data_IF_191300126261
#
_entry.id   IF_191300126261
#
_cell.length_a   1.000
_cell.length_b   1.000
_cell.length_c   1.000
_cell.angle_alpha   90.00
_cell.angle_beta   90.00
_cell.angle_gamma   90.00
#
_symmetry.space_group_name_H-M   'P 1'
#
loop_
_entity.id
_entity.type
_entity.pdbx_description
1 polymer ?
#
# COMPACT_ATOMS: atom_id res chain seq x y z
N UNK A 1 -21.00 -8.28 7.97
CA UNK A 1 -21.57 -8.48 6.83
C UNK A 1 -20.22 -8.56 5.79
N UNK A 2 -19.77 -9.51 5.11
CA UNK A 2 -18.89 -10.29 5.01
C UNK A 2 -18.95 -9.18 3.19
N UNK A 3 -18.67 -8.37 2.79
CA UNK A 3 -18.23 -7.74 2.02
C UNK A 3 -16.93 -8.38 1.41
N UNK A 4 -16.91 -8.60 0.05
CA UNK A 4 -15.74 -9.09 -0.58
C UNK A 4 -14.47 -8.09 -0.51
N UNK A 5 -13.88 -7.97 -0.50
CA UNK A 5 -12.76 -7.62 -0.37
C UNK A 5 -12.10 -7.25 -1.74
N UNK A 6 -12.65 -6.07 -2.42
CA UNK A 6 -12.48 -5.58 -3.53
C UNK A 6 -10.74 -5.59 -3.96
N UNK A 7 -10.53 -5.77 -4.69
CA UNK A 7 -8.98 -5.68 -4.89
C UNK A 7 -8.38 -3.74 -4.88
N UNK A 8 -7.55 -3.64 -3.78
CA UNK A 8 -7.07 -2.32 -3.47
C UNK A 8 -5.47 -2.64 -4.28
N UNK A 9 -5.36 -1.24 -4.98
CA UNK A 9 -4.09 -0.85 -5.80
C UNK A 9 -3.05 -0.06 -4.76
N UNK A 10 -4.03 0.44 -3.44
CA UNK A 10 -2.79 1.30 -2.49
C UNK A 10 -3.53 0.73 -1.28
N UNK A 11 -3.07 2.25 -0.38
CA UNK A 11 -2.80 2.37 1.05
C UNK A 11 -4.30 3.50 1.26
N UNK A 12 -4.97 3.53 1.50
CA UNK A 12 -6.02 4.40 2.41
C UNK A 12 -5.74 5.35 3.68
N UNK A 13 -5.44 6.33 3.67
CA UNK A 13 -5.60 7.13 4.76
C UNK A 13 -6.86 8.07 5.11
N UNK A 14 -7.55 7.85 6.03
CA UNK A 14 -8.79 8.13 6.53
C UNK A 14 -8.57 9.31 7.39
N UNK A 15 -8.70 10.90 6.98
CA UNK A 15 -8.38 12.13 7.09
C UNK A 15 -9.70 12.59 7.01
N UNK A 16 -9.75 13.68 7.92
CA UNK A 16 -11.20 14.79 7.38
C UNK A 16 -10.77 15.66 5.96
N UNK A 17 -11.81 16.23 5.37
CA UNK A 17 -11.77 17.15 4.30
C UNK A 17 -11.24 17.92 4.73
N UNK A 18 -10.10 18.34 3.46
CA UNK A 18 -9.56 19.91 3.47
C UNK A 18 -8.19 19.39 4.65
N UNK A 19 -7.76 18.15 4.61
CA UNK A 19 -6.75 17.92 5.64
C UNK A 19 -5.56 17.88 4.10
N UNK A 20 -4.08 18.39 4.76
CA UNK A 20 -3.26 18.78 3.55
C UNK A 20 -2.77 17.48 2.89
N UNK A 21 -2.01 17.23 1.76
CA UNK A 21 -1.81 15.77 1.52
C UNK A 21 -0.46 16.66 0.80
N UNK A 22 0.52 16.16 1.17
CA UNK A 22 2.26 16.33 0.66
C UNK A 22 2.49 15.53 0.05
N UNK A 23 3.63 15.55 -0.87
CA UNK A 23 4.74 14.66 -1.35
C UNK A 23 5.07 13.72 -1.23
N UNK A 24 5.41 12.63 -0.94
CA UNK A 24 5.78 11.30 -0.20
C UNK A 24 7.59 11.76 -0.51
N UNK A 25 7.53 11.87 -2.30
CA UNK A 25 9.01 11.99 -2.94
C UNK A 25 9.21 13.13 -3.79
N UNK A 26 10.28 13.98 -3.99
CA UNK A 26 10.45 15.12 -5.10
C UNK A 26 10.15 14.13 -6.59
N UNK A 27 9.53 15.19 -7.50
CA UNK A 27 9.44 14.69 -8.69
C UNK A 27 8.62 15.82 -9.66
N UNK A 28 7.95 15.32 -10.74
CA UNK A 28 7.28 16.09 -11.93
C UNK A 28 6.58 15.50 -11.56
N UNK A 29 4.75 16.60 -11.57
CA UNK A 29 3.70 16.86 -11.44
C UNK A 29 3.29 15.72 -12.81
N UNK A 30 2.95 14.91 -13.38
CA UNK A 30 2.34 14.32 -15.04
C UNK A 30 0.78 14.45 -14.73
N UNK A 31 0.21 14.60 -13.69
CA UNK A 31 -1.57 14.56 -13.77
C UNK A 31 -1.42 15.45 -12.54
N UNK A 32 -2.33 16.61 -12.44
CA UNK A 32 -3.43 17.37 -11.50
C UNK A 32 -4.96 17.70 -12.12
N UNK A 33 -5.71 17.53 -11.28
CA UNK A 33 -7.07 17.65 -11.86
C UNK A 33 -7.99 16.42 -11.32
N UNK A 34 -9.40 16.58 -12.55
CA UNK A 34 -10.02 15.29 -12.30
C UNK A 34 -9.97 14.23 -13.64
N UNK A 35 -10.21 12.97 -13.32
CA UNK A 35 -9.60 11.79 -14.10
C UNK A 35 -10.77 11.88 -14.88
N UNK A 36 -11.90 12.52 -14.95
CA UNK A 36 -13.10 11.95 -15.91
C UNK A 36 -12.81 12.18 -17.79
N UNK A 37 -11.67 12.91 -17.83
CA UNK A 37 -11.20 12.97 -19.29
C UNK A 37 -9.56 12.06 -19.38
N UNK A 38 -9.47 11.41 -18.22
CA UNK A 38 -8.45 10.58 -18.51
C UNK A 38 -8.25 9.35 -17.66
N UNK A 39 -8.65 7.94 -18.46
CA UNK A 39 -8.65 6.84 -17.60
C UNK A 39 -7.59 6.83 -16.92
N UNK A 40 -7.24 6.62 -15.20
CA UNK A 40 -6.44 6.76 -14.50
C UNK A 40 -6.29 5.23 -13.87
N UNK A 41 -7.31 4.71 -13.64
CA UNK A 41 -7.83 3.60 -12.55
C UNK A 41 -8.98 2.55 -13.24
N UNK A 42 -9.32 2.05 -12.92
CA UNK A 42 -10.51 0.90 -13.46
C UNK A 42 -11.79 1.82 -14.83
N UNK A 43 -11.58 3.14 -14.58
CA UNK A 43 -12.18 3.98 -15.52
C UNK A 43 -12.05 5.46 -15.13
N UNK A 44 -12.93 6.28 -16.15
CA UNK A 44 -13.30 7.65 -16.06
C UNK A 44 -14.00 7.57 -14.64
N UNK A 45 -13.21 8.86 -13.76
CA UNK A 45 -13.28 9.51 -12.51
C UNK A 45 -13.56 8.23 -11.37
N UNK A 46 -13.39 7.13 -11.54
CA UNK A 46 -12.24 6.60 -10.58
C UNK A 46 -12.25 6.97 -9.29
N UNK A 47 -10.42 7.83 -9.41
CA UNK A 47 -9.73 8.14 -8.31
C UNK A 47 -10.76 9.96 -8.56
N UNK A 48 -11.30 10.46 -9.00
CA UNK A 48 -12.16 11.86 -9.20
C UNK A 48 -11.16 12.74 -9.16
N UNK A 49 -10.83 13.90 -8.07
CA UNK A 49 -9.22 14.58 -8.30
C UNK A 49 -8.39 14.04 -7.66
N UNK A 50 -7.09 14.21 -8.77
CA UNK A 50 -6.32 13.42 -8.46
C UNK A 50 -4.95 14.01 -8.85
N UNK A 51 -3.79 13.35 -7.94
CA UNK A 51 -2.42 14.24 -8.72
C UNK A 51 -1.14 13.27 -8.84
N UNK A 52 -0.99 12.99 -9.88
CA UNK A 52 0.02 11.88 -10.03
C UNK A 52 1.71 12.62 -10.26
N UNK A 53 2.69 12.19 -9.70
CA UNK A 53 3.80 12.98 -9.33
C UNK A 53 4.73 11.47 -10.30
N UNK A 54 5.57 11.78 -11.10
CA UNK A 54 7.15 10.94 -11.40
C UNK A 54 8.00 11.22 -10.88
N UNK A 55 8.43 10.42 -9.90
CA UNK A 55 9.45 10.96 -8.89
C UNK A 55 11.02 11.36 -9.72
N UNK A 56 11.69 11.47 -9.17
CA UNK A 56 13.29 12.03 -9.58
C UNK A 56 13.81 10.81 -9.57
N UNK A 57 13.73 10.28 -8.60
CA UNK A 57 14.47 8.70 -8.09
C UNK A 57 13.74 7.67 -9.43
N UNK A 58 14.54 6.42 -9.97
CA UNK A 58 14.32 5.08 -10.50
C UNK A 58 14.69 3.88 -9.48
N UNK A 59 13.72 3.31 -10.17
CA UNK A 59 13.82 1.55 -9.12
C UNK A 59 14.25 0.87 -10.59
N UNK A 60 15.62 0.42 -10.79
CA UNK A 60 16.29 -0.92 -11.66
C UNK A 60 15.89 0.06 -12.87
N UNK A 61 16.41 1.17 -13.19
CA UNK A 61 16.07 1.77 -14.08
C UNK A 61 14.55 2.21 -14.64
N UNK A 62 13.37 1.72 -14.02
CA UNK A 62 12.23 1.78 -14.30
C UNK A 62 11.49 3.54 -13.55
N UNK A 63 11.11 4.20 -14.08
CA UNK A 63 10.24 5.31 -13.71
C UNK A 63 8.83 4.97 -12.54
N UNK A 64 9.48 5.74 -11.08
CA UNK A 64 8.35 5.19 -10.04
C UNK A 64 7.37 6.33 -9.97
N UNK A 65 6.33 6.06 -10.15
CA UNK A 65 4.70 7.24 -9.94
C UNK A 65 4.30 6.92 -8.20
N UNK A 66 3.96 8.02 -8.12
CA UNK A 66 3.09 8.25 -6.94
C UNK A 66 1.67 9.12 -7.23
N UNK A 67 0.48 8.14 -7.04
CA UNK A 67 -0.65 8.63 -7.13
C UNK A 67 -1.53 8.84 -5.74
N UNK A 68 -2.21 10.26 -5.99
CA UNK A 68 -3.12 10.58 -4.80
C UNK A 68 -4.53 10.63 -5.46
N UNK A 69 -5.42 10.02 -4.97
CA UNK A 69 -6.75 9.83 -5.26
C UNK A 69 -7.51 10.48 -4.53
N UNK A 70 -8.66 10.87 -4.54
CA UNK A 70 -10.17 11.17 -4.02
C UNK A 70 -9.89 12.75 -3.15
N UNK A 71 -9.11 13.50 -4.06
CA UNK A 71 -8.68 14.81 -3.24
C UNK A 71 -9.77 15.34 -3.41
N UNK A 72 -10.09 16.83 -2.68
CA UNK A 72 -10.97 17.90 -2.96
C UNK A 72 -10.36 19.03 -3.75
N UNK A 73 -9.52 18.98 -3.57
CA UNK A 73 -8.87 20.08 -4.56
C UNK A 73 -7.60 19.70 -5.01
N UNK A 74 -6.11 19.99 -5.93
CA UNK A 74 -4.92 20.16 -6.21
C UNK A 74 -4.66 21.82 -5.99
N UNK A 75 -3.30 21.51 -6.04
CA UNK A 75 -2.71 23.37 -5.47
C UNK A 75 -1.45 22.93 -6.30
N UNK A 76 -1.48 21.91 -7.39
CA UNK A 76 -0.44 22.05 -8.05
C UNK A 76 -0.47 21.89 -9.75
N UNK A 77 -0.05 21.90 -10.73
CA UNK A 77 0.00 21.98 -12.12
C UNK A 77 0.90 20.82 -13.09
N UNK A 78 0.08 20.13 -13.57
CA UNK A 78 1.22 19.55 -14.68
C UNK A 78 2.40 20.45 -15.33
N UNK A 79 3.15 19.32 -15.06
CA UNK A 79 4.50 20.13 -15.66
C UNK A 79 5.76 20.60 -14.20
N UNK A 80 4.46 21.01 -13.24
CA UNK A 80 5.28 22.00 -11.62
C UNK A 80 6.27 20.63 -11.38
N UNK A 81 7.39 21.03 -11.08
CA UNK A 81 8.73 20.21 -9.82
C UNK A 81 7.91 20.24 -8.60
N UNK A 82 7.88 19.21 -7.82
CA UNK A 82 7.74 19.59 -6.21
C UNK A 82 8.94 18.95 -5.45
N UNK A 83 8.76 19.39 -4.33
CA UNK A 83 9.92 18.63 -3.18
C UNK A 83 9.02 17.41 -2.32
N UNK A 84 9.78 17.01 -1.70
CA UNK A 84 8.99 15.97 -0.63
C UNK A 84 8.48 16.67 0.80
N UNK A 85 7.36 16.64 0.64
CA UNK A 85 6.58 17.20 1.87
C UNK A 85 6.17 18.15 0.89
N UNK A 86 6.20 18.98 -0.07
CA UNK A 86 5.34 20.04 -0.69
C UNK A 86 4.03 19.80 -1.20
N UNK A 87 3.16 20.62 -0.60
CA UNK A 87 1.92 20.23 -0.98
C UNK A 87 0.98 20.22 -2.14
N UNK A 88 0.42 19.07 -2.08
CA UNK A 88 -0.29 18.49 -3.69
C UNK A 88 -1.84 19.16 -3.70
N UNK A 89 -2.19 18.90 -2.88
CA UNK A 89 -3.84 19.04 -2.50
C UNK A 89 -4.44 18.70 -1.36
N UNK A 90 -5.63 18.63 -1.40
CA UNK A 90 -6.20 18.05 0.42
C UNK A 90 -7.23 17.19 -0.08
N UNK A 91 -7.19 16.22 1.53
CA UNK A 91 -7.84 15.17 1.67
C UNK A 91 -9.33 15.22 1.09
N UNK A 92 -10.25 14.76 0.23
CA UNK A 92 -11.49 14.90 -0.41
C UNK A 92 -12.45 13.60 -0.26
N UNK A 93 -13.14 13.25 -1.05
CA UNK A 93 -14.17 12.34 -1.33
C UNK A 93 -14.70 12.21 -2.62
N UNK A 94 -14.02 12.76 -3.65
CA UNK A 94 -14.25 12.57 -4.96
C UNK A 94 -14.21 11.38 -5.97
N UNK A 95 -14.83 10.93 -7.04
CA UNK A 95 -14.89 9.53 -7.25
C UNK A 95 -15.36 8.55 -6.80
N UNK A 96 -14.59 7.28 -6.47
CA UNK A 96 -15.32 6.18 -5.85
C UNK A 96 -14.65 5.97 -4.74
N UNK A 97 -15.03 7.02 -3.91
CA UNK A 97 -14.14 6.87 -2.30
C UNK A 97 -15.46 6.16 -1.34
N UNK A 98 -14.96 4.89 -1.27
CA UNK A 98 -16.05 4.06 -0.24
C UNK A 98 -15.31 4.36 1.09
N UNK A 99 -16.56 4.67 2.09
CA UNK A 99 -15.97 4.25 3.43
C UNK A 99 -15.91 5.96 4.43
N UNK A 100 -16.29 6.87 2.94
CA UNK A 100 -16.32 8.31 3.31
C UNK A 100 -14.59 9.08 2.86
N UNK A 101 -13.93 10.31 3.58
CA UNK A 101 -13.04 10.93 3.37
C UNK A 101 -11.60 10.20 3.62
N UNK A 102 -11.08 10.08 2.55
CA UNK A 102 -9.37 9.96 2.80
C UNK A 102 -8.75 10.23 1.80
N UNK A 103 -7.47 9.72 1.63
CA UNK A 103 -6.15 9.99 0.53
C UNK A 103 -6.29 8.55 -0.06
N UNK A 104 -6.39 8.02 -0.68
CA UNK A 104 -5.60 7.25 -1.72
C UNK A 104 -4.24 6.99 -2.19
N UNK A 105 -3.39 6.48 -1.96
CA UNK A 105 -2.01 6.19 -2.44
C UNK A 105 -1.47 5.21 -3.44
N UNK A 106 -1.13 5.18 -4.29
CA UNK A 106 -0.19 4.39 -4.99
C UNK A 106 0.95 4.69 -5.26
N UNK A 107 1.91 3.58 -5.02
CA UNK A 107 3.19 3.39 -5.97
C UNK A 107 2.76 2.68 -7.45
N UNK A 108 3.52 3.49 -8.36
CA UNK A 108 3.39 2.71 -9.85
C UNK A 108 5.00 2.51 -10.19
N UNK A 109 5.14 1.66 -10.56
CA UNK A 109 6.69 0.92 -11.37
C UNK A 109 6.40 0.63 -13.19
N UNK A 110 7.30 1.34 -13.36
CA UNK A 110 7.55 0.97 -14.90
C UNK A 110 6.27 2.33 -15.73
N UNK A 111 5.46 1.74 -15.39
CA UNK A 111 4.30 2.89 -16.33
C UNK A 111 3.17 3.18 -15.42
N UNK A 112 2.54 4.63 -15.11
CA UNK A 112 2.20 5.19 -14.73
C UNK A 112 0.27 4.34 -14.88
N UNK A 113 0.37 3.24 -14.67
CA UNK A 113 -0.77 2.48 -15.58
C UNK A 113 -1.53 1.90 -13.80
N UNK A 114 -2.41 1.68 -13.77
CA UNK A 114 -3.28 1.01 -13.00
C UNK A 114 -2.76 -0.51 -12.34
N UNK A 115 -2.84 -1.08 -13.14
CA UNK A 115 -1.70 -2.71 -13.37
C UNK A 115 -0.10 -2.30 -13.34
N UNK A 116 -0.13 -1.64 -13.18
CA UNK A 116 1.89 -1.30 -12.64
C UNK A 116 2.19 -0.92 -11.12
N UNK A 117 0.88 -0.91 -10.04
CA UNK A 117 0.80 -0.46 -8.65
C UNK A 117 1.93 -2.01 -8.44
N UNK A 118 2.28 -1.53 -7.08
CA UNK A 118 3.37 -2.38 -5.90
C UNK A 118 2.52 -2.15 -4.36
N UNK A 119 3.12 -2.64 -3.53
CA UNK A 119 2.32 -2.30 -2.63
C UNK A 119 2.46 -0.93 -1.53
N UNK A 120 2.63 0.00 -1.43
CA UNK A 120 3.05 0.95 -0.83
C UNK A 120 3.70 0.62 0.42
N UNK A 121 3.28 -0.39 1.11
CA UNK A 121 3.46 -0.27 2.70
C UNK A 121 4.90 -0.83 2.75
N UNK A 122 5.76 -1.38 1.15
CA UNK A 122 7.07 -1.47 1.00
C UNK A 122 8.11 -0.03 0.46
N UNK A 123 7.26 0.78 0.56
CA UNK A 123 8.04 2.05 -0.40
C UNK A 123 8.25 3.19 1.08
N UNK A 124 7.26 2.68 2.17
CA UNK A 124 7.35 3.85 2.95
C UNK A 124 7.86 3.41 3.91
N UNK A 125 8.93 4.54 4.53
CA UNK A 125 9.20 4.06 5.72
C UNK A 125 8.43 4.21 7.11
N UNK A 126 8.41 3.32 8.30
CA UNK A 126 7.64 2.77 8.85
C UNK A 126 7.58 4.11 10.00
N UNK A 127 6.84 4.00 10.99
CA UNK A 127 7.24 4.74 12.37
C UNK A 127 8.62 4.48 13.17
N UNK A 128 9.16 6.00 13.46
CA UNK A 128 10.78 5.42 14.17
C UNK A 128 10.78 4.52 14.96
N UNK A 129 11.28 3.17 14.74
CA UNK A 129 11.35 2.11 16.21
C UNK A 129 10.65 0.90 15.48
N UNK A 130 9.68 1.06 14.83
CA UNK A 130 8.43 -0.17 13.94
C UNK A 130 9.40 -0.54 12.27
N UNK A 131 8.74 -1.74 12.06
CA UNK A 131 9.39 -2.09 10.96
C UNK A 131 7.99 -2.51 10.13
N UNK A 132 8.50 -2.92 8.70
CA UNK A 132 7.61 -3.71 7.95
C UNK A 132 7.64 -5.00 7.67
N UNK A 133 6.76 -6.15 8.16
CA UNK A 133 6.76 -7.36 7.64
C UNK A 133 6.56 -7.46 6.63
N UNK A 134 7.10 -8.41 5.74
CA UNK A 134 6.74 -8.57 4.05
C UNK A 134 7.15 -10.09 3.93
N UNK A 135 6.33 -10.59 3.36
CA UNK A 135 6.90 -12.34 3.27
C UNK A 135 5.72 -12.97 2.03
N UNK A 136 6.10 -13.90 1.60
CA UNK A 136 5.16 -15.12 0.71
C UNK A 136 4.93 -16.26 0.63
N UNK A 137 3.92 -16.92 0.20
CA UNK A 137 3.10 -17.69 0.54
C UNK A 137 2.93 -18.31 -0.92
N UNK A 138 3.39 -19.58 -1.07
CA UNK A 138 3.66 -20.34 -2.24
C UNK A 138 2.94 -22.00 -2.21
N UNK A 139 2.36 -22.05 -3.18
CA UNK A 139 1.88 -23.86 -3.17
C UNK A 139 3.24 -24.71 -3.23
N UNK A 140 3.06 -25.89 -3.86
CA UNK A 140 3.68 -27.05 -3.25
C UNK A 140 4.51 -26.82 -5.00
N UNK A 141 3.91 -26.19 -6.38
CA UNK A 141 4.73 -25.64 -7.21
C UNK A 141 5.04 -24.26 -7.18
N UNK A 142 5.75 -23.78 -6.29
CA UNK A 142 5.96 -22.18 -6.10
C UNK A 142 5.32 -21.39 -7.01
N UNK A 143 3.86 -21.70 -7.08
CA UNK A 143 2.96 -20.66 -7.55
C UNK A 143 2.42 -19.46 -6.24
N UNK A 144 2.76 -18.39 -6.31
CA UNK A 144 2.11 -17.82 -5.68
C UNK A 144 0.41 -18.02 -5.37
N UNK A 145 -0.02 -17.84 -3.83
CA UNK A 145 -0.93 -18.13 -3.56
C UNK A 145 -2.29 -17.18 -3.12
N UNK A 146 -3.30 -16.43 -3.78
CA UNK A 146 -4.08 -15.24 -3.85
C UNK A 146 -5.12 -15.68 -2.49
N UNK A 147 -5.07 -14.36 -2.12
CA UNK A 147 -6.02 -14.36 -1.03
C UNK A 147 -5.79 -15.37 0.23
N UNK A 148 -5.00 -15.45 0.40
CA UNK A 148 -4.78 -16.45 1.50
C UNK A 148 -4.76 -15.81 2.76
N UNK A 149 -5.65 -15.97 3.71
CA UNK A 149 -5.63 -15.23 5.61
C UNK A 149 -4.15 -15.59 6.04
N UNK A 150 -3.70 -14.24 6.47
CA UNK A 150 -2.79 -14.02 7.30
C UNK A 150 -2.72 -13.63 8.33
N UNK A 151 -2.90 -14.22 9.54
CA UNK A 151 -3.20 -13.62 11.26
C UNK A 151 -1.88 -13.35 11.26
N UNK A 152 -0.93 -12.04 12.48
CA UNK A 152 -0.26 -11.81 12.22
C UNK A 152 -0.49 -11.32 14.20
N UNK A 153 0.52 -12.40 15.02
CA UNK A 153 0.31 -11.62 16.46
C UNK A 153 1.47 -12.01 17.14
N UNK A 154 1.48 -10.47 18.09
CA UNK A 154 2.62 -10.23 19.22
C UNK A 154 2.88 -11.58 20.11
N UNK A 155 4.35 -12.51 20.50
CA UNK A 155 4.41 -13.26 21.36
C UNK A 155 5.46 -12.78 21.95
N UNK A 156 5.74 -11.12 22.75
CA UNK A 156 6.72 -10.40 23.14
C UNK A 156 6.34 -9.67 24.13
N UNK A 157 4.84 -9.77 23.92
CA UNK A 157 4.11 -8.72 24.92
C UNK A 157 3.11 -9.17 25.75
N UNK A 158 2.54 -8.71 26.98
CA UNK A 158 1.48 -9.35 27.70
C UNK A 158 0.45 -9.56 27.00
N UNK A 159 -0.86 -10.02 27.75
CA UNK A 159 -2.07 -10.47 26.91
C UNK A 159 -2.96 -9.36 26.54
N UNK A 160 -2.80 -7.73 27.65
CA UNK A 160 -3.70 -7.02 27.21
C UNK A 160 -2.60 -6.54 26.15
N UNK A 161 -1.02 -6.57 25.91
CA UNK A 161 -0.79 -5.56 24.91
C UNK A 161 -0.89 -6.24 23.11
N UNK A 162 -0.73 -7.92 23.46
CA UNK A 162 -0.88 -8.75 22.35
C UNK A 162 -2.37 -8.01 21.84
N UNK A 163 -3.43 -8.03 22.39
CA UNK A 163 -5.08 -8.09 21.87
C UNK A 163 -5.08 -6.97 21.23
N UNK A 164 -4.24 -5.77 21.52
CA UNK A 164 -4.17 -5.00 20.42
C UNK A 164 -3.38 -4.67 19.20
N UNK A 165 -2.67 -5.63 19.56
CA UNK A 165 -1.27 -5.86 18.37
C UNK A 165 -1.79 -6.98 17.14
N UNK A 166 -2.98 -7.41 17.17
CA UNK A 166 -3.43 -8.60 16.57
C UNK A 166 -3.74 -7.67 15.34
N UNK A 167 -2.93 -8.58 13.88
CA UNK A 167 -3.53 -7.65 12.63
C UNK A 167 -3.58 -9.00 11.89
N UNK A 168 -4.19 -8.96 10.75
CA UNK A 168 -5.01 -9.23 9.48
C UNK A 168 -4.52 -8.90 8.10
N UNK A 169 -4.05 -9.57 7.49
CA UNK A 169 -4.03 -9.32 5.80
C UNK A 169 -4.31 -10.19 4.85
N UNK A 170 -4.31 -10.22 4.01
CA UNK A 170 -4.32 -11.29 2.67
C UNK A 170 -3.05 -11.23 2.26
N UNK A 171 -2.90 -12.25 1.47
CA UNK A 171 -2.06 -12.01 0.52
C UNK A 171 -2.69 -11.64 -0.61
N UNK A 172 -2.02 -10.67 -1.86
CA UNK A 172 -2.07 -10.23 -3.09
C UNK A 172 -3.67 -11.17 -3.83
N UNK A 173 -4.51 -10.09 -4.58
CA UNK A 173 -5.34 -10.71 -5.40
C UNK A 173 -4.60 -10.68 -6.94
N UNK A 174 -4.62 -11.62 -7.37
CA UNK A 174 -4.02 -11.26 -8.77
C UNK A 174 -4.89 -10.40 -9.31
N UNK A 175 -3.92 -9.57 -10.44
CA UNK A 175 -4.60 -8.39 -11.20
C UNK A 175 -4.73 -7.27 -10.44
N UNK A 176 -4.35 -7.15 -9.20
CA UNK A 176 -4.37 -5.84 -8.09
C UNK A 176 -2.95 -5.43 -8.02
N UNK A 177 -2.54 -5.73 -7.11
CA UNK A 177 -1.10 -5.55 -7.02
C UNK A 177 -0.06 -6.63 -7.38
N UNK A 178 0.82 -5.78 -7.81
CA UNK A 178 2.54 -6.85 -8.76
C UNK A 178 3.23 -6.85 -7.26
N UNK A 179 3.41 -8.30 -7.38
CA UNK A 179 5.01 -8.34 -5.81
C UNK A 179 6.10 -7.37 -6.95
N UNK A 180 7.32 -6.62 -5.66
CA UNK A 180 8.34 -6.23 -5.60
C UNK A 180 9.25 -7.09 -6.83
N UNK A 181 9.74 -6.79 -8.12
CA UNK A 181 10.71 -7.20 -8.97
C UNK A 181 11.67 -8.08 -8.71
N UNK A 182 12.43 -7.85 -6.92
CA UNK A 182 13.36 -8.15 -5.85
C UNK A 182 12.68 -9.27 -5.33
N UNK A 183 12.14 -8.34 -4.14
CA UNK A 183 11.38 -9.55 -2.86
C UNK A 183 10.73 -10.54 -3.88
N UNK A 184 9.36 -10.34 -4.62
CA UNK A 184 8.65 -11.48 -4.86
C UNK A 184 7.77 -11.41 -4.13
N UNK A 185 7.18 -10.73 -3.29
CA UNK A 185 6.78 -10.79 -2.19
C UNK A 185 4.96 -10.76 -2.47
N UNK A 186 3.68 -11.32 -1.72
CA UNK A 186 2.27 -11.51 -1.93
C UNK A 186 1.91 -11.24 -0.84
N UNK A 187 2.57 -10.49 0.26
CA UNK A 187 2.05 -9.80 0.74
C UNK A 187 2.89 -8.94 1.70
N UNK A 188 2.24 -7.41 1.99
CA UNK A 188 3.08 -7.10 3.25
C UNK A 188 2.33 -5.96 3.95
N UNK A 189 2.88 -5.93 5.45
CA UNK A 189 1.88 -4.95 6.29
C UNK A 189 2.85 -4.37 7.22
N UNK A 190 3.03 -2.54 7.13
CA UNK A 190 3.87 -1.77 7.74
C UNK A 190 3.52 -1.48 9.41
N UNK A 191 4.50 -0.53 9.54
CA UNK A 191 3.96 0.09 10.27
C UNK A 191 3.52 -1.01 11.86
N UNK A 192 4.40 -2.04 12.11
CA UNK A 192 4.26 -3.01 13.13
C UNK A 192 5.65 -2.75 14.02
N UNK A 193 5.25 -2.67 15.98
CA UNK A 193 6.61 -2.53 16.09
C UNK A 193 7.16 -3.44 16.41
N UNK A 194 8.55 -2.89 16.62
CA UNK A 194 10.17 -4.14 16.49
C UNK A 194 9.52 -5.48 18.04
N UNK A 195 9.58 -6.05 17.62
CA UNK A 195 9.56 -7.71 18.85
C UNK A 195 9.37 -8.56 17.41
N UNK A 196 9.17 -9.88 18.49
CA UNK A 196 8.87 -11.29 17.94
C UNK A 196 7.16 -11.89 17.83
N UNK A 197 6.67 -11.95 16.71
CA UNK A 197 5.87 -12.49 16.15
C UNK A 197 5.22 -13.74 15.81
N UNK A 198 4.06 -14.27 15.70
CA UNK A 198 3.92 -15.42 15.39
C UNK A 198 2.90 -15.26 13.90
N UNK A 199 3.28 -15.70 12.84
CA UNK A 199 2.48 -15.39 11.81
C UNK A 199 1.50 -16.36 11.55
N UNK A 200 0.52 -16.71 11.00
CA UNK A 200 -0.55 -17.82 10.81
C UNK A 200 -0.88 -17.50 9.42
N UNK A 201 -0.59 -18.96 8.75
CA UNK A 201 -1.66 -18.45 7.33
C UNK A 201 -2.45 -20.01 7.06
N UNK A 202 -3.49 -19.86 6.88
CA UNK A 202 -4.45 -20.37 6.49
C UNK A 202 -5.87 -20.59 6.23
N UNK A 203 -6.63 -21.60 5.72
CA UNK A 203 -7.97 -21.45 5.24
C UNK A 203 -8.96 -21.70 6.19
N UNK A 204 -8.62 -21.99 7.06
CA UNK A 204 -10.00 -22.37 8.43
C UNK A 204 -9.89 -23.85 8.57
N UNK A 205 -9.11 -24.68 7.76
CA UNK A 205 -8.94 -25.97 7.90
C UNK A 205 -7.58 -26.74 7.71
N UNK A 206 -6.50 -25.76 7.58
CA UNK A 206 -5.04 -25.90 7.59
C UNK A 206 -4.62 -24.86 8.28
N UNK A 207 -3.52 -24.59 8.96
CA UNK A 207 -2.89 -23.73 9.44
C UNK A 207 -1.25 -23.87 9.44
N UNK A 208 -0.76 -23.01 9.22
CA UNK A 208 1.10 -22.93 8.96
C UNK A 208 1.29 -22.02 10.12
N UNK A 209 1.90 -22.30 10.96
CA UNK A 209 2.51 -21.04 11.67
C UNK A 209 3.95 -21.16 11.33
N UNK A 210 4.52 -19.98 11.73
CA UNK A 210 6.00 -19.36 12.10
C UNK A 210 6.17 -18.32 12.97
N UNK A 211 7.50 -18.13 13.10
CA UNK A 211 7.93 -16.63 14.09
C UNK A 211 9.00 -16.38 13.46
N UNK A 212 8.41 -14.59 13.30
CA UNK A 212 9.29 -14.10 12.69
C UNK A 212 9.61 -12.67 13.78
N UNK A 213 10.91 -12.62 13.70
CA UNK A 213 11.57 -11.14 14.48
C UNK A 213 11.55 -9.64 13.01
N UNK A 214 10.22 -8.62 14.15
CA UNK A 214 10.32 -7.49 13.02
C UNK A 214 11.33 -6.71 13.79
N UNK A 215 12.13 -6.19 13.06
CA UNK A 215 13.68 -5.24 13.43
C UNK A 215 13.12 -4.09 13.23
N UNK A 216 13.45 -3.19 14.19
CA UNK A 216 13.13 -1.42 14.00
C UNK A 216 13.47 -0.88 12.37
N UNK A 217 13.10 -0.12 11.76
CA UNK A 217 13.45 0.57 10.83
C UNK A 217 13.96 -0.33 9.61
N UNK A 218 13.35 -1.58 9.54
CA UNK A 218 13.98 -2.22 8.63
C UNK A 218 12.30 -3.25 7.98
N UNK A 219 12.81 -4.24 6.89
CA UNK A 219 11.72 -5.44 6.31
C UNK A 219 12.35 -6.68 7.08
N UNK A 220 11.55 -6.86 7.61
CA UNK A 220 11.30 -8.45 8.04
C UNK A 220 10.95 -9.45 7.34
N UNK A 221 11.36 -10.40 6.65
CA UNK A 221 10.94 -11.11 5.97
C UNK A 221 10.61 -12.63 6.18
N UNK A 222 9.53 -13.46 5.86
CA UNK A 222 8.76 -14.70 6.36
C UNK A 222 8.24 -15.16 5.15
N UNK A 223 8.13 -16.21 4.65
CA UNK A 223 7.93 -17.18 3.25
C UNK A 223 7.04 -18.44 4.14
N UNK A 224 5.87 -18.66 3.31
CA UNK A 224 5.34 -19.98 3.56
C UNK A 224 4.95 -20.81 2.19
N UNK A 225 5.11 -22.11 2.57
CA UNK A 225 4.71 -23.50 1.47
C UNK A 225 3.77 -24.03 1.84
#
# INVERSE_FOLDING_TARGET
>A
QGGALRPHHGVDYYNPVNTPVIATASGQVVFSGSDQDQELGLGRGFYGTAVVVKLDQSYYDQPIFTLYGHLDKTVVSVGQWVKQGEQLGTVGGTGVAKGGAHLHLEVRVGYNDYLATRNPEIWMRPFSGWGTLVGRVTDEESRLVPMANITIRSITLDDEEREQLHRYTTTYFHETLNPDDRLGENFAISDMPSGTYAVSVGNGLSTVKKTVLIEADKLSWIEFT
#
